data_IF_075786160568
#
_entry.id   IF_075786160568
#
_cell.length_a   1.000
_cell.length_b   1.000
_cell.length_c   1.000
_cell.angle_alpha   90.00
_cell.angle_beta   90.00
_cell.angle_gamma   90.00
#
_symmetry.space_group_name_H-M   'P 1'
#
loop_
_entity.id
_entity.type
_entity.pdbx_description
1 polymer ?
#
# COMPACT_ATOMS: atom_id res chain seq x y z
N UNK A 1 6.89 -18.27 10.32
CA UNK A 1 8.11 -17.44 9.42
C UNK A 1 8.27 -16.23 9.69
N UNK A 2 9.08 -15.56 10.03
CA UNK A 2 9.83 -14.19 10.29
C UNK A 2 9.41 -13.25 8.98
N UNK A 3 9.05 -11.77 9.76
CA UNK A 3 9.07 -10.74 8.90
C UNK A 3 10.37 -10.27 7.79
N UNK A 4 11.40 -10.89 7.88
CA UNK A 4 11.81 -11.01 6.91
C UNK A 4 11.93 -11.99 5.72
N UNK A 5 11.35 -12.92 6.49
CA UNK A 5 10.92 -14.24 5.21
C UNK A 5 9.94 -13.59 4.13
N UNK A 6 9.27 -12.38 4.04
CA UNK A 6 8.56 -11.97 3.48
C UNK A 6 8.74 -10.39 2.79
N UNK A 7 9.09 -9.75 3.70
CA UNK A 7 10.17 -8.05 2.96
C UNK A 7 10.56 -8.67 1.98
N UNK A 8 11.98 -9.33 2.30
CA UNK A 8 12.89 -9.78 1.60
C UNK A 8 12.72 -10.04 -0.08
N UNK A 9 11.81 -11.36 0.11
CA UNK A 9 11.85 -11.80 -1.26
C UNK A 9 10.54 -10.92 -2.33
N UNK A 10 9.66 -10.02 -1.21
CA UNK A 10 8.90 -8.89 -1.78
C UNK A 10 9.67 -7.65 -2.75
N UNK A 11 10.37 -7.00 -1.58
CA UNK A 11 11.79 -6.67 -2.42
C UNK A 11 12.64 -7.14 -3.79
N UNK A 12 12.81 -8.65 -3.77
CA UNK A 12 13.59 -8.92 -5.05
C UNK A 12 12.25 -9.17 -6.03
N UNK A 13 11.19 -9.34 -5.88
CA UNK A 13 10.04 -9.28 -7.01
C UNK A 13 9.62 -8.28 -7.45
N UNK A 14 9.63 -6.77 -6.68
CA UNK A 14 9.53 -5.57 -6.87
C UNK A 14 10.55 -4.76 -7.60
N UNK A 15 11.60 -5.02 -7.66
CA UNK A 15 12.88 -4.48 -8.27
C UNK A 15 12.95 -5.40 -9.85
N UNK A 16 12.55 -6.21 -10.08
CA UNK A 16 12.41 -7.11 -11.18
C UNK A 16 10.94 -6.73 -11.85
N UNK A 17 10.45 -5.84 -11.39
CA UNK A 17 9.05 -5.40 -12.45
C UNK A 17 10.03 -4.13 -13.06
N UNK A 18 11.16 -3.89 -12.71
CA UNK A 18 11.91 -2.76 -14.29
C UNK A 18 10.77 -1.48 -13.81
N UNK A 19 10.12 -1.05 -12.64
CA UNK A 19 9.51 0.05 -12.23
C UNK A 19 10.73 1.37 -11.95
N UNK A 20 10.88 2.38 -12.14
CA UNK A 20 11.70 3.95 -11.69
C UNK A 20 10.59 4.66 -11.02
N UNK A 21 11.25 4.50 -9.56
CA UNK A 21 10.22 5.40 -8.81
C UNK A 21 10.60 7.15 -8.74
N UNK A 22 10.16 7.54 -9.56
CA UNK A 22 11.05 9.02 -9.81
C UNK A 22 10.54 9.96 -8.68
N UNK A 23 9.74 9.75 -7.49
CA UNK A 23 9.91 10.58 -6.55
C UNK A 23 9.27 9.67 -5.09
N UNK A 24 10.32 10.11 -4.13
CA UNK A 24 10.26 9.55 -3.16
C UNK A 24 10.96 7.85 -3.10
N UNK A 25 10.92 6.95 -1.72
CA UNK A 25 11.18 5.94 -1.88
C UNK A 25 10.37 4.91 -2.10
N UNK A 26 11.06 3.11 -3.29
CA UNK A 26 9.95 2.34 -3.87
C UNK A 26 9.37 2.03 -2.36
N UNK A 27 8.32 1.39 -2.70
CA UNK A 27 7.08 0.94 -1.79
C UNK A 27 7.91 -0.63 -1.09
N UNK A 28 7.65 -0.45 0.16
CA UNK A 28 7.68 -1.93 1.18
C UNK A 28 6.35 -2.64 0.92
N UNK A 29 6.57 -3.67 1.26
CA UNK A 29 5.76 -4.80 1.64
C UNK A 29 4.20 -3.99 2.12
N UNK A 30 4.35 -3.50 3.33
CA UNK A 30 3.58 -2.74 4.27
C UNK A 30 2.55 -1.65 3.48
N UNK A 31 3.36 -1.51 2.26
CA UNK A 31 2.26 -0.35 1.45
C UNK A 31 0.88 -1.20 0.61
N UNK A 32 1.07 -2.40 0.55
CA UNK A 32 -0.21 -3.34 0.61
C UNK A 32 -1.31 -3.44 1.32
N UNK A 33 -1.08 -2.77 2.13
CA UNK A 33 -2.16 -2.68 3.45
C UNK A 33 -2.70 -1.76 3.33
N UNK A 34 -2.07 -0.02 2.99
CA UNK A 34 -2.77 0.83 2.47
C UNK A 34 -3.41 0.86 1.18
N UNK A 35 -2.80 0.30 0.42
CA UNK A 35 -3.43 -0.11 -0.98
C UNK A 35 -5.03 -0.75 -0.90
N UNK A 36 -4.84 -1.79 -0.18
CA UNK A 36 -6.09 -2.60 0.26
C UNK A 36 -6.92 -1.84 1.03
N UNK A 37 -6.75 -0.60 1.91
CA UNK A 37 -7.54 -0.10 2.56
C UNK A 37 -7.88 0.92 1.83
N UNK A 38 -7.69 1.91 0.61
CA UNK A 38 -7.34 2.82 -0.14
C UNK A 38 -8.96 1.78 -1.33
N UNK A 39 -8.53 0.54 -1.98
CA UNK A 39 -9.36 0.11 -3.01
C UNK A 39 -10.38 -0.31 -2.14
N UNK A 40 -10.37 -1.04 -0.91
CA UNK A 40 -12.01 -0.89 -0.62
C UNK A 40 -13.02 -0.20 -0.03
N UNK A 41 -11.71 0.99 0.54
CA UNK A 41 -13.14 2.33 0.40
C UNK A 41 -13.53 2.59 -0.74
N UNK A 42 -12.93 2.50 -1.73
CA UNK A 42 -13.35 3.18 -3.37
C UNK A 42 -14.60 2.28 -3.72
N UNK A 43 -14.52 1.39 -3.04
CA UNK A 43 -15.40 -0.12 -3.69
C UNK A 43 -17.04 0.20 -2.65
N UNK A 44 -17.02 1.14 -1.55
CA UNK A 44 -17.80 1.71 -0.89
C UNK A 44 -17.65 1.08 0.37
N UNK A 45 -16.93 0.34 1.02
CA UNK A 45 -16.81 -0.99 1.78
C UNK A 45 -16.16 0.04 3.24
N UNK A 46 -16.85 -0.28 4.35
CA UNK A 46 -16.35 0.47 5.36
C UNK A 46 -14.90 -0.69 5.91
N UNK A 47 -13.99 0.31 5.29
CA UNK A 47 -12.87 0.08 6.13
C UNK A 47 -11.97 0.26 7.31
N UNK A 48 -13.25 0.61 8.41
CA UNK A 48 -12.65 1.04 9.81
C UNK A 48 -12.85 -0.21 10.54
N UNK A 49 -13.11 -1.58 9.73
CA UNK A 49 -13.26 -2.63 10.54
C UNK A 49 -12.59 -4.06 10.22
N UNK A 50 -11.59 -3.34 9.10
CA UNK A 50 -11.13 -4.17 8.40
C UNK A 50 -9.81 -4.89 8.92
N UNK A 51 -8.87 -3.60 9.38
CA UNK A 51 -8.03 -3.21 10.06
C UNK A 51 -8.11 -3.55 11.22
N UNK A 52 -7.52 -4.35 12.11
CA UNK A 52 -8.38 -3.88 13.98
C UNK A 52 -7.31 -2.74 14.68
N UNK A 53 -7.39 -1.82 13.65
CA UNK A 53 -7.07 -0.52 14.46
C UNK A 53 -7.76 0.40 15.42
N UNK A 54 -6.84 0.07 16.58
CA UNK A 54 -7.25 0.76 17.96
C UNK A 54 -7.95 2.76 17.58
N UNK A 55 -6.69 2.87 17.04
CA UNK A 55 -6.83 4.55 17.15
C UNK A 55 -7.18 5.04 15.50
N UNK A 56 -7.60 5.68 14.57
CA UNK A 56 -7.84 6.38 13.58
C UNK A 56 -6.41 6.48 12.77
N UNK A 57 -5.90 7.43 14.14
CA UNK A 57 -4.31 8.15 13.83
C UNK A 57 -3.37 7.49 12.88
N UNK A 58 -3.52 5.85 13.31
CA UNK A 58 -2.36 5.39 12.19
C UNK A 58 -2.80 4.71 10.56
N UNK A 59 -4.42 4.76 10.49
CA UNK A 59 -5.16 4.97 9.48
C UNK A 59 -4.85 6.66 8.36
N UNK A 60 -4.59 7.31 9.36
CA UNK A 60 -4.32 8.75 8.64
C UNK A 60 -2.99 8.46 7.01
N UNK A 61 -2.32 7.84 8.03
CA UNK A 61 -0.82 8.17 7.16
C UNK A 61 -1.24 6.99 5.93
N UNK A 62 -1.59 6.01 6.32
CA UNK A 62 -1.98 4.94 4.81
C UNK A 62 -2.89 5.60 3.87
N UNK A 63 -3.61 6.82 4.11
CA UNK A 63 -4.75 7.74 3.52
C UNK A 63 -4.16 8.54 2.59
N UNK A 64 -2.72 8.67 2.63
CA UNK A 64 -2.15 9.63 1.29
C UNK A 64 -1.33 8.43 0.18
N UNK A 65 -1.84 8.93 -0.81
CA UNK A 65 -1.44 8.32 -2.59
C UNK A 65 -0.70 9.04 -2.99
N UNK A 66 0.29 9.68 -2.14
CA UNK A 66 1.54 10.60 -2.77
C UNK A 66 1.56 11.06 -4.14
N UNK A 67 0.24 11.32 -4.67
CA UNK A 67 -0.25 11.75 -5.96
C UNK A 67 0.14 10.37 -7.24
N UNK A 68 0.03 9.43 -6.77
CA UNK A 68 0.29 8.26 -7.11
C UNK A 68 -1.14 7.26 -7.86
N UNK A 69 -2.17 8.35 -8.64
CA UNK A 69 -3.16 7.96 -8.43
C UNK A 69 -3.13 7.26 -10.02
N UNK A 70 -4.25 6.11 -10.32
CA UNK A 70 -3.83 5.57 -11.83
C UNK A 70 -4.79 6.50 -12.66
N UNK A 71 -4.56 6.73 -13.74
CA UNK A 71 -5.54 7.42 -14.95
C UNK A 71 -5.64 6.14 -16.04
N UNK A 72 -7.48 6.27 -15.81
CA UNK A 72 -7.92 5.47 -17.01
C UNK A 72 -7.96 5.94 -18.09
N UNK A 73 -7.14 5.62 -19.06
CA UNK A 73 -6.90 6.23 -20.43
C UNK A 73 -7.75 5.46 -21.05
N UNK A 74 -9.03 5.70 -21.20
CA UNK A 74 -10.14 5.37 -22.58
C UNK A 74 -9.74 5.80 -23.75
#
# INVERSE_FOLDING_TARGET
MSANAITTPFKKARNRCGITWTEGTAPTFHEQRSLSERLYRAQGLDTQKLPGHKSQKMTDRYNDDRGKDWVVVG
#
